data_IF_675799041437
#
_entry.id   IF_675799041437
#
_cell.length_a   1.000
_cell.length_b   1.000
_cell.length_c   1.000
_cell.angle_alpha   90.00
_cell.angle_beta   90.00
_cell.angle_gamma   90.00
#
_symmetry.space_group_name_H-M   'P 1'
#
loop_
_entity.id
_entity.type
_entity.pdbx_description
1 polymer ?
#
# COMPACT_ATOMS: atom_id res chain seq x y z
N UNK A 1 -32.31 -27.29 -23.88
CA UNK A 1 -31.19 -27.25 -23.01
C UNK A 1 -30.57 -25.85 -22.34
N UNK A 2 -30.87 -25.44 -21.62
CA UNK A 2 -31.14 -25.50 -19.76
C UNK A 2 -30.39 -25.96 -19.35
N UNK A 3 -29.63 -24.99 -19.27
CA UNK A 3 -28.74 -24.78 -17.38
C UNK A 3 -28.60 -23.63 -17.22
N UNK A 4 -29.16 -22.61 -16.54
CA UNK A 4 -29.15 -21.45 -16.20
C UNK A 4 -30.02 -21.56 -14.97
N UNK A 5 -29.50 -20.32 -14.19
CA UNK A 5 -30.32 -20.90 -12.59
C UNK A 5 -30.02 -22.18 -11.21
N UNK A 6 -28.96 -22.06 -10.55
CA UNK A 6 -28.44 -22.72 -9.20
C UNK A 6 -27.54 -22.07 -9.01
N UNK A 7 -27.34 -20.79 -8.48
CA UNK A 7 -26.88 -20.63 -7.45
C UNK A 7 -27.51 -18.76 -6.28
N UNK A 8 -28.44 -18.52 -6.65
CA UNK A 8 -29.19 -17.44 -6.28
C UNK A 8 -29.85 -17.27 -4.63
N UNK A 9 -29.73 -18.44 -4.07
CA UNK A 9 -30.91 -19.11 -3.41
C UNK A 9 -30.61 -19.89 -2.04
N UNK A 10 -29.45 -19.10 -1.19
CA UNK A 10 -29.12 -19.81 0.05
C UNK A 10 -28.93 -18.42 1.32
N UNK A 11 -29.27 -17.26 0.83
CA UNK A 11 -29.07 -15.96 1.93
C UNK A 11 -30.58 -15.59 2.34
N UNK A 12 -31.42 -16.16 1.94
CA UNK A 12 -32.87 -15.62 2.26
C UNK A 12 -33.60 -16.11 3.15
N UNK A 13 -33.09 -17.38 3.67
CA UNK A 13 -34.16 -18.25 4.43
C UNK A 13 -33.42 -18.05 5.99
N UNK A 14 -32.35 -17.48 6.20
CA UNK A 14 -32.26 -16.85 7.45
C UNK A 14 -32.55 -16.11 8.57
N UNK A 15 -33.71 -14.78 7.69
CA UNK A 15 -33.89 -13.93 7.93
C UNK A 15 -35.62 -13.99 8.18
N UNK A 16 -35.97 -14.68 7.49
CA UNK A 16 -37.73 -14.96 8.37
C UNK A 16 -38.07 -15.80 9.11
N UNK A 17 -37.51 -16.67 9.57
CA UNK A 17 -37.72 -16.90 10.64
C UNK A 17 -37.55 -16.64 11.72
N UNK A 18 -36.82 -15.49 12.33
CA UNK A 18 -36.48 -15.27 13.30
C UNK A 18 -38.22 -13.72 13.58
N UNK A 19 -38.55 -13.33 13.03
CA UNK A 19 -38.81 -12.42 12.93
C UNK A 19 -40.78 -13.29 13.51
N UNK A 20 -41.18 -14.22 13.33
CA UNK A 20 -42.24 -14.72 13.56
C UNK A 20 -42.58 -15.26 14.94
N UNK A 21 -40.97 -15.75 15.28
CA UNK A 21 -41.04 -16.06 16.87
C UNK A 21 -41.26 -15.01 17.45
N UNK A 22 -41.30 -13.67 16.87
CA UNK A 22 -41.21 -13.02 18.08
C UNK A 22 -42.58 -12.06 18.51
N UNK A 23 -43.35 -12.24 17.15
CA UNK A 23 -44.72 -11.82 17.47
C UNK A 23 -45.59 -12.06 18.50
N UNK A 24 -45.10 -13.47 18.53
CA UNK A 24 -46.32 -14.94 18.98
C UNK A 24 -46.07 -15.04 20.65
N UNK A 25 -45.23 -14.06 21.50
CA UNK A 25 -44.87 -13.94 22.64
C UNK A 25 -45.04 -12.54 23.06
N UNK A 26 -45.60 -11.07 22.03
CA UNK A 26 -46.02 -10.15 22.54
C UNK A 26 -47.29 -10.10 22.69
N UNK A 27 -48.20 -10.84 22.65
CA UNK A 27 -50.30 -11.05 22.81
C UNK A 27 -50.46 -11.46 23.98
N UNK A 28 -49.32 -11.46 25.09
CA UNK A 28 -49.50 -12.07 26.17
C UNK A 28 -49.15 -11.00 27.37
N UNK A 29 -48.36 -9.64 27.34
CA UNK A 29 -48.00 -8.96 28.76
C UNK A 29 -48.46 -7.87 28.52
N UNK A 30 -50.01 -7.27 28.91
CA UNK A 30 -50.53 -6.65 29.59
C UNK A 30 -50.26 -6.80 31.05
N UNK A 31 -48.96 -6.65 31.51
CA UNK A 31 -49.10 -7.18 32.79
C UNK A 31 -48.73 -5.34 33.08
N UNK A 32 -49.00 -4.54 34.21
CA UNK A 32 -48.83 -3.38 34.33
C UNK A 32 -47.26 -2.55 34.52
N UNK A 33 -46.52 -2.50 33.39
CA UNK A 33 -45.24 -2.15 33.60
C UNK A 33 -44.78 -1.27 34.74
N UNK A 34 -44.12 -1.44 35.33
CA UNK A 34 -43.99 -0.61 36.61
C UNK A 34 -43.07 0.63 36.19
N UNK A 35 -43.45 1.90 36.88
CA UNK A 35 -42.51 2.68 36.19
C UNK A 35 -40.61 2.95 36.96
N UNK A 36 -40.45 2.22 37.81
CA UNK A 36 -39.35 1.20 38.52
C UNK A 36 -38.50 0.35 37.59
N UNK A 37 -39.68 -0.58 36.41
CA UNK A 37 -38.78 -1.14 35.18
C UNK A 37 -38.92 -0.30 34.04
N UNK A 38 -39.08 0.49 33.77
CA UNK A 38 -39.30 2.00 32.38
C UNK A 38 -37.88 2.29 32.98
N UNK A 39 -37.32 2.72 33.72
CA UNK A 39 -36.63 3.34 34.73
C UNK A 39 -34.87 2.50 34.70
N UNK A 40 -35.58 1.40 35.01
CA UNK A 40 -34.12 0.27 34.52
C UNK A 40 -33.76 -0.23 33.11
N UNK A 41 -34.96 0.02 32.37
CA UNK A 41 -35.08 -0.19 30.53
C UNK A 41 -34.13 1.08 29.92
N UNK A 42 -34.89 2.35 30.63
CA UNK A 42 -33.89 3.56 30.19
C UNK A 42 -32.61 3.62 30.36
N UNK A 43 -31.98 3.07 31.85
CA UNK A 43 -30.37 3.01 32.02
C UNK A 43 -29.74 1.89 31.38
N UNK A 44 -30.41 0.50 31.04
CA UNK A 44 -30.05 -0.09 30.36
C UNK A 44 -29.55 0.15 29.00
N UNK A 45 -30.97 1.06 27.96
CA UNK A 45 -30.21 1.54 26.69
C UNK A 45 -29.12 2.65 26.90
N UNK A 46 -29.40 3.38 27.77
CA UNK A 46 -28.25 4.40 27.98
C UNK A 46 -26.88 3.89 28.20
N UNK A 47 -26.94 2.64 28.95
CA UNK A 47 -25.65 1.88 29.02
C UNK A 47 -25.29 1.17 27.75
N UNK A 48 -25.93 0.84 26.86
CA UNK A 48 -25.81 0.21 25.31
C UNK A 48 -25.58 1.35 24.40
N UNK A 49 -25.62 2.20 24.52
CA UNK A 49 -25.44 3.40 23.76
C UNK A 49 -23.85 3.41 24.02
N UNK A 50 -24.01 4.12 25.58
CA UNK A 50 -22.47 4.46 25.97
C UNK A 50 -21.20 3.28 25.23
N UNK A 51 -22.03 2.10 25.68
CA UNK A 51 -21.26 1.10 25.27
C UNK A 51 -21.31 0.75 23.98
N UNK A 52 -21.84 1.17 22.66
CA UNK A 52 -21.63 1.41 21.31
C UNK A 52 -20.98 2.61 20.90
N UNK A 53 -20.34 3.50 21.59
CA UNK A 53 -19.86 4.63 21.51
C UNK A 53 -18.26 4.43 21.73
N UNK A 54 -18.25 3.73 22.61
CA UNK A 54 -16.87 3.04 23.35
C UNK A 54 -16.55 2.17 22.14
N UNK A 55 -17.31 1.06 21.79
CA UNK A 55 -16.69 0.25 20.29
C UNK A 55 -16.46 0.78 19.31
N UNK A 56 -17.21 2.21 18.85
CA UNK A 56 -17.03 2.56 17.27
C UNK A 56 -15.31 3.70 17.62
N UNK A 57 -15.21 4.08 19.06
CA UNK A 57 -13.69 4.58 19.23
C UNK A 57 -12.80 3.40 19.38
N UNK A 58 -12.77 2.39 19.71
CA UNK A 58 -12.16 0.73 19.81
C UNK A 58 -11.51 0.95 18.44
N UNK A 59 -13.32 0.89 17.12
CA UNK A 59 -13.07 0.17 16.18
C UNK A 59 -11.85 1.58 15.58
N UNK A 60 -11.96 2.60 15.64
CA UNK A 60 -11.35 3.59 15.45
C UNK A 60 -10.09 3.56 15.43
N UNK A 61 -9.56 3.79 16.55
CA UNK A 61 -8.22 3.36 17.28
C UNK A 61 -7.64 1.99 16.66
N UNK A 62 -8.37 0.96 16.51
CA UNK A 62 -7.87 -0.65 16.05
C UNK A 62 -7.53 0.14 14.75
N UNK A 63 -8.46 0.74 13.89
CA UNK A 63 -7.86 1.11 12.48
C UNK A 63 -7.09 1.63 12.65
N UNK A 64 -6.70 3.05 13.04
CA UNK A 64 -5.71 3.99 13.87
C UNK A 64 -4.24 2.60 13.72
N UNK A 65 -4.35 2.08 14.69
CA UNK A 65 -3.23 1.06 15.23
C UNK A 65 -2.56 0.39 13.88
N UNK A 66 -3.43 -0.57 13.07
CA UNK A 66 -3.41 -1.26 11.59
C UNK A 66 -2.89 -0.41 10.81
N UNK A 67 -3.08 0.91 10.55
CA UNK A 67 -2.58 1.77 9.82
C UNK A 67 -0.81 2.23 9.71
N UNK A 68 -0.79 2.71 11.32
CA UNK A 68 0.57 2.52 11.83
C UNK A 68 1.42 1.55 11.34
N UNK A 69 0.79 -0.16 11.76
CA UNK A 69 1.33 -1.29 11.70
C UNK A 69 1.85 -1.03 10.63
N UNK A 70 1.17 -1.29 8.99
CA UNK A 70 1.60 -1.34 8.00
C UNK A 70 2.44 -0.28 7.82
N UNK A 71 2.77 1.00 8.35
CA UNK A 71 3.46 1.81 7.76
C UNK A 71 4.33 1.32 8.74
N UNK A 72 4.96 0.72 9.78
CA UNK A 72 6.21 0.74 10.44
C UNK A 72 6.97 -0.67 9.49
N UNK A 73 5.87 -1.96 9.51
CA UNK A 73 6.78 -2.54 8.30
C UNK A 73 7.18 -2.17 6.80
N UNK A 74 6.20 -1.43 6.10
CA UNK A 74 6.73 -0.62 5.09
C UNK A 74 8.30 0.12 4.94
N UNK A 75 8.26 0.78 6.65
CA UNK A 75 9.61 1.43 6.35
C UNK A 75 10.49 0.02 7.22
N UNK A 76 10.47 -0.64 7.52
CA UNK A 76 11.14 -2.07 7.93
C UNK A 76 11.80 -2.82 6.65
N UNK A 77 10.83 -2.99 6.00
CA UNK A 77 10.95 -3.42 4.37
C UNK A 77 12.24 -2.64 3.72
N UNK A 78 11.80 -1.39 3.54
CA UNK A 78 12.44 -0.01 2.96
C UNK A 78 14.02 -0.53 3.41
N UNK A 79 14.00 -0.06 4.74
CA UNK A 79 16.16 -0.62 5.10
C UNK A 79 16.18 -1.80 5.13
N UNK A 80 15.83 -2.47 5.00
CA UNK A 80 16.50 -4.42 4.41
C UNK A 80 16.61 -4.03 3.39
N UNK A 81 15.85 -3.06 2.29
CA UNK A 81 16.24 -2.83 0.58
C UNK A 81 17.61 -1.93 0.63
N UNK A 82 17.52 -1.38 1.63
CA UNK A 82 18.58 0.23 1.76
C UNK A 82 19.72 -0.62 2.08
N UNK A 83 20.22 -1.71 2.67
CA UNK A 83 20.65 -2.56 3.13
C UNK A 83 21.57 -3.57 2.02
N UNK A 84 20.67 -4.03 1.49
CA UNK A 84 20.86 -4.65 0.17
C UNK A 84 21.77 -4.06 -0.70
N UNK A 85 21.41 -2.45 -1.26
CA UNK A 85 21.83 -1.67 -2.07
C UNK A 85 23.33 -1.45 -1.67
N UNK A 86 23.57 -1.00 -0.43
CA UNK A 86 24.93 -0.55 0.36
C UNK A 86 25.54 -1.92 0.29
N UNK A 87 25.19 -3.15 0.32
CA UNK A 87 25.94 -4.72 0.37
C UNK A 87 26.53 -4.45 -1.20
N UNK A 88 25.59 -4.24 -2.40
CA UNK A 88 25.82 -4.40 -3.77
C UNK A 88 27.23 -3.47 -3.89
N UNK A 89 26.80 -1.76 -3.45
CA UNK A 89 28.14 -0.88 -3.29
C UNK A 89 29.49 -1.36 -2.83
N UNK A 90 29.14 -2.11 -1.97
CA UNK A 90 30.62 -2.46 -1.26
C UNK A 90 31.19 -3.75 -1.96
N UNK A 91 30.66 -4.72 -2.48
CA UNK A 91 31.10 -5.74 -3.68
C UNK A 91 31.60 -5.23 -4.80
N UNK A 92 30.56 -4.35 -5.42
CA UNK A 92 31.40 -3.60 -6.95
C UNK A 92 32.40 -2.98 -6.33
N UNK A 93 33.07 -2.09 -5.24
CA UNK A 93 33.77 -1.65 -4.71
C UNK A 93 34.99 -2.61 -4.50
N UNK A 94 34.85 -3.73 -4.18
CA UNK A 94 35.74 -4.65 -3.67
C UNK A 94 36.50 -5.24 -5.07
N UNK A 95 35.23 -5.78 -5.96
CA UNK A 95 35.64 -5.83 -7.45
C UNK A 95 36.65 -5.12 -8.41
N UNK A 96 35.94 -3.69 -8.36
CA UNK A 96 36.31 -3.33 -9.63
C UNK A 96 37.53 -1.71 -9.03
N UNK A 97 37.42 -1.81 -7.51
CA UNK A 97 38.70 -0.45 -6.91
C UNK A 97 39.92 -0.22 -8.35
N UNK A 98 40.44 -1.05 -9.23
CA UNK A 98 41.47 -0.81 -9.62
C UNK A 98 41.19 -0.55 -10.96
N UNK A 99 39.91 -0.60 -11.53
CA UNK A 99 39.85 -0.62 -13.02
C UNK A 99 39.46 0.78 -13.64
N UNK A 100 38.75 1.26 -12.80
CA UNK A 100 38.01 2.61 -12.92
C UNK A 100 37.06 3.92 -11.67
N UNK A 101 38.60 4.17 -11.49
CA UNK A 101 38.06 5.00 -10.11
C UNK A 101 36.58 5.77 -10.74
N UNK A 102 36.70 7.07 -11.83
CA UNK A 102 35.85 7.83 -12.10
C UNK A 102 34.50 7.12 -11.84
N UNK A 103 34.39 6.10 -12.32
CA UNK A 103 33.23 5.18 -12.75
C UNK A 103 32.33 5.07 -11.30
N UNK A 104 33.59 4.46 -10.06
CA UNK A 104 33.39 4.37 -8.63
C UNK A 104 32.91 5.78 -8.21
N UNK A 105 33.81 6.87 -8.43
CA UNK A 105 32.95 7.98 -7.62
C UNK A 105 31.65 8.42 -8.55
N UNK A 106 31.38 8.20 -9.52
CA UNK A 106 29.99 8.65 -10.09
C UNK A 106 29.26 7.47 -9.54
N UNK A 107 29.37 6.27 -9.27
CA UNK A 107 28.25 5.24 -8.65
C UNK A 107 28.51 5.42 -7.16
N UNK A 108 29.25 5.98 -6.32
CA UNK A 108 29.09 6.49 -4.99
C UNK A 108 28.25 7.51 -5.01
N UNK A 109 28.56 8.67 -5.79
CA UNK A 109 27.54 9.97 -5.63
C UNK A 109 26.06 9.49 -6.03
N UNK A 110 26.02 8.96 -7.20
CA UNK A 110 25.04 8.32 -7.52
C UNK A 110 23.96 7.51 -6.43
N UNK A 111 24.66 6.91 -4.96
CA UNK A 111 24.79 6.04 -4.68
C UNK A 111 24.30 7.08 -2.98
N UNK A 112 24.62 8.11 -3.26
CA UNK A 112 24.29 8.74 -1.62
C UNK A 112 23.17 9.62 -2.49
N UNK A 113 22.88 10.44 -3.46
CA UNK A 113 21.44 10.65 -3.84
C UNK A 113 20.17 9.54 -3.79
N UNK A 114 20.56 8.63 -4.13
CA UNK A 114 19.77 7.42 -3.96
C UNK A 114 18.90 7.33 -2.48
N UNK A 115 19.99 7.35 -2.17
CA UNK A 115 19.73 6.50 -0.45
C UNK A 115 19.42 8.28 0.30
N UNK A 116 19.42 9.35 -0.23
CA UNK A 116 18.84 10.64 0.13
C UNK A 116 17.40 10.64 -0.14
N UNK A 117 16.69 10.31 -1.36
CA UNK A 117 15.81 10.24 -2.07
C UNK A 117 14.70 8.76 -1.47
N UNK A 118 15.83 7.69 -1.03
CA UNK A 118 14.80 6.71 -0.08
C UNK A 118 14.25 7.30 1.13
N UNK A 119 15.65 7.68 1.98
CA UNK A 119 14.99 8.54 3.03
C UNK A 119 14.15 9.75 2.92
N UNK A 120 14.07 10.32 1.98
CA UNK A 120 12.73 11.64 1.61
C UNK A 120 11.59 10.86 1.57
N UNK A 121 11.96 9.67 0.48
CA UNK A 121 10.15 8.52 0.74
C UNK A 121 10.03 8.40 2.25
N UNK A 122 10.50 7.34 2.98
CA UNK A 122 10.26 6.86 4.06
C UNK A 122 9.57 8.12 4.79
N UNK A 123 9.91 9.41 4.77
CA UNK A 123 9.39 10.33 5.50
C UNK A 123 7.98 10.88 4.80
N UNK A 124 8.01 10.62 4.39
CA UNK A 124 6.90 11.25 3.36
C UNK A 124 6.57 10.36 2.00
N UNK A 125 5.60 8.90 2.40
CA UNK A 125 5.64 8.03 2.06
C UNK A 125 4.47 8.41 0.44
N UNK A 126 3.72 9.56 0.71
CA UNK A 126 2.51 9.92 -0.37
C UNK A 126 2.98 10.94 -0.51
N UNK A 127 3.22 10.64 -2.18
CA UNK A 127 4.00 12.23 -3.19
C UNK A 127 3.09 12.21 -4.46
N UNK A 128 2.85 13.13 -4.73
CA UNK A 128 2.83 12.88 -6.87
C UNK A 128 3.46 12.02 -7.74
N UNK A 129 2.47 11.29 -8.73
CA UNK A 129 3.49 10.48 -9.50
C UNK A 129 4.80 10.95 -10.04
N UNK A 130 4.60 12.48 -10.96
CA UNK A 130 5.81 13.12 -11.32
C UNK A 130 7.09 13.26 -10.26
N UNK A 131 6.79 13.31 -9.06
CA UNK A 131 8.05 13.28 -8.07
C UNK A 131 8.71 11.94 -7.93
N UNK A 132 7.20 11.07 -7.63
CA UNK A 132 8.06 9.56 -7.24
C UNK A 132 8.62 9.16 -8.75
N UNK A 133 8.01 9.08 -9.61
CA UNK A 133 8.70 9.40 -11.12
C UNK A 133 10.14 9.44 -11.23
N UNK A 134 10.31 10.94 -10.77
CA UNK A 134 12.44 11.44 -10.40
C UNK A 134 12.83 10.74 -9.63
N UNK A 135 11.99 10.58 -8.43
CA UNK A 135 12.53 9.67 -7.45
C UNK A 135 13.43 8.11 -7.80
N UNK A 136 12.01 7.20 -8.00
CA UNK A 136 12.62 5.81 -8.70
C UNK A 136 13.15 6.00 -10.26
N UNK A 137 12.78 6.86 -11.27
CA UNK A 137 14.25 6.95 -12.33
C UNK A 137 15.49 7.18 -12.07
N UNK A 138 15.76 8.12 -10.96
CA UNK A 138 17.15 8.14 -10.40
C UNK A 138 17.81 6.80 -9.42
N UNK A 139 16.66 6.12 -9.04
CA UNK A 139 16.77 5.22 -8.38
C UNK A 139 17.69 3.94 -9.29
N UNK A 140 16.68 4.25 -10.36
CA UNK A 140 16.93 3.42 -10.89
C UNK A 140 18.47 3.37 -12.45
N UNK A 141 18.51 4.33 -12.39
CA UNK A 141 19.98 4.57 -13.08
C UNK A 141 20.88 4.53 -12.54
N UNK A 142 21.22 4.62 -10.31
CA UNK A 142 21.88 4.34 -9.98
C UNK A 142 21.82 2.62 -9.58
N UNK A 143 20.63 1.81 -9.81
CA UNK A 143 20.89 0.31 -9.71
C UNK A 143 21.67 -0.16 -11.02
N UNK A 144 21.44 0.27 -12.03
CA UNK A 144 22.20 0.52 -13.60
C UNK A 144 23.38 0.41 -13.56
N UNK A 145 24.02 1.75 -12.65
CA UNK A 145 25.30 1.99 -12.47
C UNK A 145 26.37 0.57 -11.45
N UNK A 146 25.64 0.68 -10.68
CA UNK A 146 25.86 -0.75 -9.58
C UNK A 146 26.22 -1.88 -10.10
N UNK A 147 25.24 -2.32 -11.13
CA UNK A 147 24.91 -3.57 -11.57
C UNK A 147 26.17 -3.88 -12.99
N UNK A 148 26.90 -2.68 -13.35
CA UNK A 148 27.21 -2.84 -14.86
C UNK A 148 26.63 -2.74 -16.14
N UNK A 149 25.43 -2.19 -15.82
CA UNK A 149 24.57 -1.76 -16.50
C UNK A 149 24.36 -0.49 -17.29
N UNK A 150 24.10 -0.25 -18.79
CA UNK A 150 24.25 0.72 -19.73
C UNK A 150 23.51 1.74 -18.97
N UNK A 151 23.70 3.20 -18.67
CA UNK A 151 22.50 4.10 -18.04
C UNK A 151 21.78 4.38 -19.07
N UNK A 152 20.24 4.05 -18.10
CA UNK A 152 18.74 4.70 -19.19
C UNK A 152 19.16 5.85 -19.77
N UNK A 153 18.93 6.20 -20.77
CA UNK A 153 18.66 7.26 -21.60
C UNK A 153 17.14 7.65 -20.89
N UNK A 154 17.19 8.96 -20.62
CA UNK A 154 15.87 9.48 -20.27
C UNK A 154 14.70 9.12 -21.06
N UNK A 155 13.97 8.54 -20.79
CA UNK A 155 12.68 8.48 -21.86
C UNK A 155 12.00 9.54 -21.72
N UNK A 156 11.71 10.52 -22.95
CA UNK A 156 10.54 12.13 -22.87
C UNK A 156 8.83 11.27 -22.39
N UNK A 157 8.21 11.43 -21.00
CA UNK A 157 7.06 11.89 -20.76
C UNK A 157 5.80 10.39 -20.97
N UNK A 158 5.61 9.89 -19.57
CA UNK A 158 4.04 10.18 -19.89
C UNK A 158 3.49 10.74 -19.00
N UNK A 159 3.03 12.21 -19.23
CA UNK A 159 2.62 13.09 -18.06
C UNK A 159 0.97 12.56 -17.55
N UNK A 160 0.73 12.12 -18.10
CA UNK A 160 -0.30 11.22 -17.29
C UNK A 160 -0.58 10.78 -15.64
N UNK A 161 -1.45 11.43 -15.25
CA UNK A 161 -1.50 10.87 -13.91
C UNK A 161 -0.60 11.78 -13.18
N UNK A 162 0.31 12.59 -13.48
CA UNK A 162 1.49 13.53 -13.08
C UNK A 162 1.15 13.74 -11.72
N UNK A 163 -0.15 14.28 -11.31
CA UNK A 163 -1.02 14.93 -9.98
C UNK A 163 -1.56 13.77 -9.22
N UNK A 164 -2.01 12.85 -9.56
CA UNK A 164 -1.85 11.56 -9.17
C UNK A 164 -1.11 11.39 -7.98
N UNK A 165 -1.96 10.96 -6.51
CA UNK A 165 -1.09 10.38 -5.45
C UNK A 165 -0.86 8.89 -5.38
N UNK A 166 0.79 8.70 -5.04
CA UNK A 166 1.19 7.74 -4.92
C UNK A 166 1.95 7.06 -3.78
N UNK A 167 1.82 5.50 -3.40
CA UNK A 167 3.08 5.52 -2.53
C UNK A 167 4.14 4.82 -3.13
N UNK A 168 4.62 6.28 -3.07
CA UNK A 168 6.34 6.24 -3.20
C UNK A 168 7.55 4.98 -2.32
N UNK A 169 7.08 4.88 -1.68
CA UNK A 169 8.01 3.88 -0.99
C UNK A 169 7.72 2.27 -1.84
N UNK A 170 6.33 1.95 -1.45
CA UNK A 170 6.03 1.07 -2.36
C UNK A 170 6.63 0.57 -4.05
N UNK A 171 7.43 1.33 -4.42
CA UNK A 171 7.36 2.04 -5.54
C UNK A 171 9.07 1.47 -6.02
N UNK A 172 9.54 2.34 -4.74
CA UNK A 172 10.92 1.75 -4.29
C UNK A 172 11.64 0.50 -4.18
N UNK A 173 10.72 0.00 -3.56
CA UNK A 173 10.92 -1.50 -2.95
C UNK A 173 10.62 -2.20 -4.21
N UNK A 174 9.35 -1.89 -5.23
CA UNK A 174 9.64 -2.71 -5.92
C UNK A 174 10.58 -2.65 -7.48
N UNK A 175 10.68 -1.18 -7.51
CA UNK A 175 12.28 -1.13 -8.36
C UNK A 175 13.46 -1.86 -7.67
N UNK A 176 14.01 -2.06 -6.27
CA UNK A 176 14.76 -2.66 -5.89
C UNK A 176 14.35 -4.31 -6.20
N UNK A 177 13.40 -4.51 -5.62
CA UNK A 177 12.95 -5.59 -6.24
C UNK A 177 13.96 -6.67 -7.69
N UNK A 178 12.93 -5.67 -8.42
CA UNK A 178 13.19 -5.97 -9.94
C UNK A 178 14.27 -6.54 -10.17
N UNK A 179 15.36 -5.55 -9.68
CA UNK A 179 16.70 -5.48 -9.63
C UNK A 179 17.28 -7.17 -9.07
N UNK A 180 17.07 -7.07 -8.11
CA UNK A 180 17.47 -8.06 -7.18
C UNK A 180 17.09 -9.56 -7.99
N UNK A 181 15.73 -9.33 -8.48
CA UNK A 181 15.58 -10.56 -9.13
C UNK A 181 16.35 -10.56 -10.89
N UNK A 182 17.07 -9.44 -11.72
CA UNK A 182 17.11 -9.56 -13.18
C UNK A 182 16.03 -9.39 -13.77
N UNK A 183 14.95 -8.69 -13.55
CA UNK A 183 13.51 -8.98 -14.00
C UNK A 183 13.84 -7.29 -14.92
N UNK A 184 14.52 -6.30 -15.06
CA UNK A 184 14.68 -5.12 -15.25
C UNK A 184 16.18 -5.09 -16.52
N UNK A 185 16.15 -4.88 -16.92
CA UNK A 185 17.03 -4.56 -18.27
C UNK A 185 17.69 -3.12 -18.09
N UNK A 186 17.68 -2.13 -19.11
CA UNK A 186 18.18 -0.78 -19.32
C UNK A 186 17.02 0.36 -19.69
N UNK A 187 16.03 -0.23 -19.65
CA UNK A 187 15.10 0.36 -19.59
C UNK A 187 14.06 0.60 -18.71
N UNK A 188 13.74 1.74 -18.06
CA UNK A 188 12.84 2.20 -17.29
C UNK A 188 11.63 1.46 -17.12
N UNK A 189 11.78 0.69 -15.99
CA UNK A 189 9.96 -0.27 -16.35
C UNK A 189 8.84 -0.07 -16.10
N UNK A 190 8.37 0.96 -15.05
CA UNK A 190 7.16 1.99 -14.72
C UNK A 190 6.36 2.51 -16.15
N UNK A 191 5.09 2.29 -16.46
CA UNK A 191 4.39 2.97 -17.28
C UNK A 191 2.87 3.03 -16.10
N UNK A 192 2.53 4.60 -16.80
CA UNK A 192 1.41 5.04 -15.43
C UNK A 192 -0.06 5.01 -16.21
N UNK A 193 -1.04 4.42 -15.78
CA UNK A 193 -2.31 4.05 -16.64
C UNK A 193 -3.27 4.93 -15.54
N UNK A 194 -4.89 4.42 -15.70
CA UNK A 194 -6.10 5.02 -15.56
C UNK A 194 -6.01 4.58 -14.03
N UNK A 195 -5.58 3.30 -13.43
CA UNK A 195 -5.76 1.89 -12.10
C UNK A 195 -4.47 2.80 -11.45
N UNK A 196 -2.97 3.26 -11.58
CA UNK A 196 -2.29 3.29 -11.08
C UNK A 196 -0.60 3.00 -12.09
N UNK A 197 0.09 2.75 -11.68
CA UNK A 197 1.40 2.37 -12.09
C UNK A 197 1.40 1.27 -12.23
N UNK A 198 1.81 0.76 -13.81
CA UNK A 198 2.40 -1.01 -14.06
C UNK A 198 3.81 -1.06 -14.14
N UNK A 199 4.60 -2.00 -13.78
CA UNK A 199 5.79 -2.19 -13.85
C UNK A 199 5.65 -3.67 -15.14
N UNK A 200 6.37 -3.14 -16.40
CA UNK A 200 6.67 -4.28 -17.03
C UNK A 200 7.98 -4.89 -16.69
N UNK A 201 8.01 -6.54 -16.55
CA UNK A 201 8.96 -7.03 -16.85
C UNK A 201 9.56 -7.97 -17.72
N UNK A 202 11.10 -7.88 -18.00
CA UNK A 202 11.49 -8.79 -18.69
C UNK A 202 10.88 -10.04 -19.14
N UNK A 203 10.38 -10.86 -17.99
CA UNK A 203 9.48 -12.17 -18.35
C UNK A 203 8.31 -11.96 -19.02
N UNK A 204 7.61 -10.72 -19.14
CA UNK A 204 6.28 -10.46 -19.87
C UNK A 204 5.80 -10.77 -18.89
N UNK A 205 6.31 -11.09 -17.40
CA UNK A 205 4.74 -10.52 -16.50
C UNK A 205 4.70 -9.11 -16.04
N UNK A 206 3.20 -8.73 -15.26
CA UNK A 206 3.02 -7.15 -14.98
C UNK A 206 2.82 -7.34 -13.28
N UNK A 207 3.27 -6.11 -12.52
CA UNK A 207 3.26 -5.98 -10.69
C UNK A 207 2.50 -4.57 -11.44
N UNK A 208 1.39 -4.28 -10.63
CA UNK A 208 0.75 -2.89 -10.48
C UNK A 208 0.69 -2.04 -9.14
N UNK A 209 1.02 -0.73 -9.27
CA UNK A 209 0.66 -0.07 -7.50
C UNK A 209 0.13 0.78 -8.09
N UNK A 210 -1.36 0.65 -7.32
CA UNK A 210 -3.03 1.39 -7.13
C UNK A 210 -2.47 2.70 -7.36
N UNK A 211 -3.25 4.04 -7.00
CA UNK A 211 -3.24 5.21 -6.77
C UNK A 211 -3.69 5.45 -5.59
N UNK A 212 -3.36 5.86 -3.99
CA UNK A 212 -4.09 6.30 -3.42
C UNK A 212 -5.43 6.86 -3.55
N UNK A 213 -6.27 6.35 -3.00
CA UNK A 213 -7.66 6.42 -2.74
C UNK A 213 -7.49 7.76 -1.52
N UNK A 214 -6.99 7.96 -0.64
CA UNK A 214 -7.61 9.06 0.29
C UNK A 214 -6.27 9.99 0.28
N UNK A 215 -6.79 11.19 -0.99
CA UNK A 215 -6.15 12.23 -1.28
C UNK A 215 -7.37 12.72 -1.41
N UNK A 216 -8.67 12.91 -0.90
CA UNK A 216 -9.64 13.45 -0.78
C UNK A 216 -9.56 14.17 0.17
N UNK A 217 -8.63 15.57 -0.18
CA UNK A 217 -9.04 16.52 1.29
C UNK A 217 -10.01 17.50 0.77
N UNK A 218 -10.25 17.59 1.96
CA UNK A 218 -11.43 18.65 2.40
C UNK A 218 -11.41 20.19 1.85
#
# INVERSE_FOLDING_TARGET
MKVLACLGAVSVVAWTAGVVLGRARATQRHANVSPSELKNLQGRMLHARNMGMRLQELASNQQRLQAEQAHLRLLQDLKDEVQWLLSQVESTLAEHHKHDPDRLEDMLDATGKALRLVLDAGRQPMTTWQRAQATVAHLHKTLCLIRNLPTPTPSIECKQNAESHINQVVLIQLMIELHRLGLTDEFFPFVGHDSGITARLSDGAQRSVAWSQDVRED
#
